data_IF_186594716083
#
_entry.id   IF_186594716083
#
_cell.length_a   1.000
_cell.length_b   1.000
_cell.length_c   1.000
_cell.angle_alpha   90.00
_cell.angle_beta   90.00
_cell.angle_gamma   90.00
#
_symmetry.space_group_name_H-M   'P 1'
#
loop_
_entity.id
_entity.type
_entity.pdbx_description
1 polymer ?
#
# COMPACT_ATOMS: atom_id res chain seq x y z
N UNK A 1 -11.08 -5.57 10.66
CA UNK A 1 -11.36 -4.07 10.19
C UNK A 1 -9.89 -2.98 10.79
N UNK A 2 -9.73 -2.39 10.08
CA UNK A 2 -8.59 -1.02 10.69
C UNK A 2 -9.23 -0.09 11.12
N UNK A 3 -8.56 0.77 12.34
CA UNK A 3 -9.12 1.91 12.93
C UNK A 3 -7.97 2.72 12.76
N UNK A 4 -8.08 4.13 12.48
CA UNK A 4 -6.91 5.07 12.91
C UNK A 4 -7.93 6.29 13.79
N UNK A 5 -7.43 6.97 15.05
CA UNK A 5 -7.70 7.61 15.67
C UNK A 5 -9.60 7.33 15.87
N UNK A 6 -9.93 6.04 16.40
CA UNK A 6 -11.40 5.80 16.58
C UNK A 6 -12.26 5.43 15.48
N UNK A 7 -11.68 5.95 14.39
CA UNK A 7 -12.64 5.65 13.21
C UNK A 7 -12.11 4.67 12.40
N UNK A 8 -13.40 3.65 12.18
CA UNK A 8 -12.61 2.43 11.51
C UNK A 8 -13.08 3.07 10.11
N UNK A 9 -12.26 2.54 9.07
CA UNK A 9 -11.80 3.31 7.58
C UNK A 9 -11.82 2.40 6.70
N UNK A 10 -11.56 0.78 6.83
CA UNK A 10 -11.15 -0.58 6.48
C UNK A 10 -11.97 -1.57 6.90
N UNK A 11 -12.80 -2.01 6.01
CA UNK A 11 -13.14 -3.75 6.64
C UNK A 11 -12.88 -4.71 5.61
N UNK A 12 -12.42 -5.53 5.85
CA UNK A 12 -12.22 -7.12 4.85
C UNK A 12 -13.29 -8.37 5.74
N UNK A 13 -14.15 -8.34 5.32
CA UNK A 13 -15.68 -9.77 5.90
C UNK A 13 -15.90 -10.63 4.92
N UNK A 14 -15.25 -11.90 5.34
CA UNK A 14 -15.48 -12.95 4.14
C UNK A 14 -15.24 -14.55 5.01
N UNK A 15 -15.51 -15.24 4.34
CA UNK A 15 -15.61 -16.94 4.88
C UNK A 15 -14.44 -17.76 4.20
N UNK A 16 -13.72 -18.46 4.55
CA UNK A 16 -12.54 -19.42 3.96
C UNK A 16 -13.60 -20.54 3.35
N UNK A 17 -13.22 -20.71 1.89
CA UNK A 17 -13.82 -21.86 1.01
C UNK A 17 -13.01 -22.38 0.40
N UNK A 18 -12.08 -22.79 -0.30
CA UNK A 18 -11.50 -23.50 -1.13
C UNK A 18 -9.94 -23.24 -0.88
N UNK A 19 -9.48 -24.21 -0.54
CA UNK A 19 -7.47 -23.86 -0.66
C UNK A 19 -7.14 -24.50 -2.06
N UNK A 20 -6.46 -23.06 -2.55
CA UNK A 20 -5.58 -23.39 -3.86
C UNK A 20 -4.09 -23.93 -3.37
N UNK A 21 -3.74 -23.78 -4.96
CA UNK A 21 -2.07 -23.96 -5.06
C UNK A 21 -1.13 -23.25 -4.56
N UNK A 22 -0.16 -23.45 -3.62
CA UNK A 22 0.90 -22.43 -2.87
C UNK A 22 1.72 -22.31 -3.68
N UNK A 23 2.28 -21.13 -4.30
CA UNK A 23 3.92 -20.84 -4.85
C UNK A 23 4.61 -20.33 -4.52
N UNK A 24 5.75 -19.94 -5.06
CA UNK A 24 6.77 -19.05 -4.79
C UNK A 24 6.89 -17.92 -6.03
N UNK A 25 6.94 -17.07 -5.29
CA UNK A 25 6.65 -16.06 -6.54
C UNK A 25 8.05 -14.43 -5.81
N UNK A 26 8.10 -13.42 -7.10
CA UNK A 26 8.38 -11.77 -6.59
C UNK A 26 7.65 -10.88 -7.08
N UNK A 27 7.27 -10.34 -6.33
CA UNK A 27 6.34 -9.09 -6.81
C UNK A 27 7.36 -7.92 -6.82
N UNK A 28 6.97 -7.56 -8.05
CA UNK A 28 7.92 -5.75 -8.54
C UNK A 28 6.86 -4.77 -7.32
N UNK A 29 7.11 -4.14 -6.19
CA UNK A 29 6.63 -3.10 -5.72
C UNK A 29 7.37 -1.58 -5.66
N UNK A 30 6.88 -1.01 -6.03
CA UNK A 30 7.32 0.47 -6.29
C UNK A 30 6.90 1.55 -5.31
N UNK A 31 8.27 2.34 -4.32
CA UNK A 31 7.38 3.19 -3.72
C UNK A 31 8.24 4.35 -3.81
N UNK A 32 8.00 5.76 -3.57
CA UNK A 32 9.26 6.88 -3.49
C UNK A 32 10.07 7.03 -1.57
N UNK A 33 11.14 6.59 -2.53
CA UNK A 33 11.63 7.66 -0.56
C UNK A 33 12.38 8.48 -0.95
N UNK A 34 11.53 9.23 -0.23
CA UNK A 34 11.33 10.84 0.47
C UNK A 34 11.55 11.36 2.00
N UNK A 35 12.66 12.32 2.00
CA UNK A 35 12.40 13.12 3.17
C UNK A 35 12.13 14.41 3.31
N UNK A 36 10.78 14.81 4.11
CA UNK A 36 10.59 16.32 4.11
C UNK A 36 11.98 17.02 5.04
N UNK A 37 11.95 18.45 4.31
CA UNK A 37 13.19 19.14 5.01
C UNK A 37 12.95 19.58 6.11
N UNK A 38 13.78 19.81 7.14
CA UNK A 38 14.01 20.11 8.29
C UNK A 38 14.00 21.97 8.10
N UNK A 39 14.39 22.34 6.64
CA UNK A 39 14.18 23.99 6.65
C UNK A 39 13.28 24.62 6.17
N UNK A 40 12.94 25.42 6.27
CA UNK A 40 11.58 26.41 6.06
C UNK A 40 11.89 26.66 4.51
N UNK A 41 12.49 26.96 4.09
CA UNK A 41 12.50 26.95 2.38
C UNK A 41 12.86 26.07 1.12
N UNK A 42 12.80 24.98 1.89
CA UNK A 42 12.84 23.82 1.29
C UNK A 42 11.81 22.64 1.67
N UNK A 43 10.95 22.13 0.17
CA UNK A 43 10.48 21.00 0.44
C UNK A 43 10.60 19.55 1.11
N UNK A 44 12.18 18.95 0.49
CA UNK A 44 12.27 17.79 0.43
C UNK A 44 14.15 17.91 0.92
N UNK A 45 14.70 17.40 1.51
CA UNK A 45 16.18 17.17 1.74
C UNK A 45 17.19 16.82 0.54
N UNK A 46 16.58 16.16 -0.36
CA UNK A 46 16.85 15.61 -1.84
C UNK A 46 15.99 15.07 -3.16
N UNK A 47 16.02 15.32 -3.89
CA UNK A 47 15.02 14.85 -5.11
C UNK A 47 14.85 13.28 -3.85
N UNK A 48 13.00 12.94 -4.41
CA UNK A 48 12.66 11.57 -4.23
C UNK A 48 13.16 10.89 -5.15
N UNK A 49 13.21 9.42 -4.60
CA UNK A 49 13.95 7.84 -5.36
C UNK A 49 13.17 6.95 -5.78
N UNK A 50 13.13 7.23 -6.93
CA UNK A 50 11.93 6.32 -7.52
C UNK A 50 12.63 4.20 -6.84
N UNK A 51 12.12 4.11 -6.24
CA UNK A 51 12.82 2.43 -6.11
C UNK A 51 11.94 1.59 -5.97
N UNK A 52 12.45 0.21 -6.35
CA UNK A 52 12.05 -1.10 -7.04
C UNK A 52 12.25 -1.47 -5.74
N UNK A 53 11.76 -2.72 -5.44
CA UNK A 53 11.42 -3.31 -4.08
C UNK A 53 11.21 -4.66 -5.14
N UNK A 54 11.77 -5.79 -5.05
CA UNK A 54 11.89 -7.37 -5.33
C UNK A 54 11.28 -7.91 -4.22
N UNK A 55 10.22 -8.27 -3.72
CA UNK A 55 9.76 -9.01 -2.70
C UNK A 55 9.55 -9.86 -3.31
N UNK A 56 10.56 -11.74 -2.59
CA UNK A 56 10.19 -12.63 -2.65
C UNK A 56 9.51 -13.15 -1.33
N UNK A 57 8.20 -13.86 -1.92
CA UNK A 57 7.34 -14.82 -1.07
C UNK A 57 7.19 -15.84 -2.00
N UNK A 58 6.88 -16.68 -0.49
CA UNK A 58 6.83 -18.24 -0.28
C UNK A 58 5.60 -18.80 0.35
N UNK A 59 4.35 -19.47 -0.27
CA UNK A 59 3.31 -19.28 0.51
C UNK A 59 3.24 -20.76 1.30
N UNK A 60 3.04 -20.72 2.24
CA UNK A 60 3.02 -21.79 2.70
C UNK A 60 0.94 -22.10 3.18
N UNK A 61 -0.04 -21.57 3.13
CA UNK A 61 -1.18 -21.40 2.78
C UNK A 61 -1.80 -20.41 1.84
N UNK A 62 -2.37 -20.96 1.09
CA UNK A 62 -3.37 -20.06 -0.02
C UNK A 62 -4.71 -20.51 -0.06
N UNK A 63 -5.86 -19.84 0.56
CA UNK A 63 -7.02 -19.79 0.54
C UNK A 63 -8.08 -18.93 -0.01
N UNK A 64 -9.30 -19.48 -1.02
CA UNK A 64 -9.73 -18.45 -1.25
C UNK A 64 -10.79 -18.08 -0.08
N UNK A 65 -11.46 -16.47 -0.38
CA UNK A 65 -12.58 -16.14 0.91
C UNK A 65 -13.36 -15.43 -0.49
N UNK A 66 -15.08 -16.16 0.23
CA UNK A 66 -15.92 -15.52 -0.32
C UNK A 66 -16.69 -14.80 0.61
N UNK A 67 -16.41 -13.26 0.32
CA UNK A 67 -15.87 -12.29 1.01
C UNK A 67 -16.38 -10.51 0.22
N UNK A 68 -16.50 -9.78 0.87
CA UNK A 68 -16.01 -8.12 0.43
C UNK A 68 -15.23 -7.26 1.65
N UNK A 69 -14.65 -6.27 0.76
CA UNK A 69 -14.13 -4.84 1.28
C UNK A 69 -14.98 -3.90 1.02
N UNK A 70 -15.26 -3.04 2.38
CA UNK A 70 -16.08 -2.39 2.95
C UNK A 70 -14.87 -0.43 3.51
N UNK A 71 -14.86 0.20 2.98
CA UNK A 71 -14.26 1.26 2.75
C UNK A 71 -15.45 2.60 3.25
N UNK A 72 -14.81 3.24 3.98
CA UNK A 72 -15.51 4.00 4.45
C UNK A 72 -14.57 5.13 4.90
N UNK A 73 -16.03 6.51 5.03
CA UNK A 73 -15.22 7.64 5.13
C UNK A 73 -14.28 8.06 6.43
N UNK A 74 -12.98 8.60 6.13
CA UNK A 74 -12.44 9.01 7.22
C UNK A 74 -11.48 10.81 6.73
N UNK A 75 -11.86 11.62 7.49
CA UNK A 75 -11.06 12.66 7.78
C UNK A 75 -9.28 13.09 7.66
N UNK A 76 -8.97 11.75 7.69
CA UNK A 76 -7.85 11.25 7.41
C UNK A 76 -6.56 9.98 6.57
N UNK A 77 -7.73 9.40 5.87
CA UNK A 77 -7.40 8.00 5.51
C UNK A 77 -8.67 8.32 4.26
N UNK A 78 -7.74 9.14 2.81
CA UNK A 78 -8.80 9.07 1.85
C UNK A 78 -8.99 7.57 0.68
N UNK A 79 -9.29 6.24 1.57
CA UNK A 79 -9.16 4.99 1.18
C UNK A 79 -10.43 5.28 0.33
N UNK A 80 -11.56 5.80 0.54
CA UNK A 80 -12.68 5.98 -0.06
C UNK A 80 -12.98 6.33 -1.28
N UNK A 81 -11.98 7.25 -1.33
CA UNK A 81 -11.97 8.16 -2.74
C UNK A 81 -11.36 6.97 -3.97
N UNK A 82 -11.28 5.82 -4.01
CA UNK A 82 -10.77 4.60 -4.74
C UNK A 82 -11.82 3.99 -4.52
N UNK A 83 -13.45 4.07 -5.81
CA UNK A 83 -14.42 3.60 -5.84
C UNK A 83 -14.05 1.78 -6.00
N UNK A 84 -14.52 0.80 -5.11
CA UNK A 84 -14.65 -0.43 -5.66
C UNK A 84 -15.55 -0.53 -6.20
N UNK A 85 -14.68 -0.88 -7.48
CA UNK A 85 -16.23 -1.58 -8.59
C UNK A 85 -16.62 -2.73 -8.91
N UNK A 86 -15.62 -3.40 -8.80
CA UNK A 86 -16.08 -5.33 -8.39
C UNK A 86 -14.74 -5.97 -7.68
N UNK A 87 -15.27 -7.29 -6.51
CA UNK A 87 -14.41 -7.45 -6.36
C UNK A 87 -14.05 -8.80 -6.85
N UNK A 88 -12.53 -9.04 -7.44
CA UNK A 88 -11.75 -9.94 -8.33
C UNK A 88 -11.45 -11.01 -7.81
N UNK A 89 -10.65 -10.68 -6.69
CA UNK A 89 -10.10 -11.92 -5.64
C UNK A 89 -9.92 -11.72 -4.21
N UNK A 90 -10.32 -12.65 -3.57
CA UNK A 90 -10.16 -12.13 -1.81
C UNK A 90 -9.63 -13.37 -1.51
N UNK A 91 -8.37 -13.52 -0.97
CA UNK A 91 -7.39 -14.82 -0.83
C UNK A 91 -6.73 -14.62 0.64
N UNK A 92 -7.38 -15.65 1.83
CA UNK A 92 -5.44 -15.65 2.94
C UNK A 92 -4.85 -17.06 2.68
N UNK A 93 -3.49 -15.72 2.77
CA UNK A 93 -2.24 -16.18 2.61
C UNK A 93 -1.74 -16.42 3.96
N UNK A 94 -0.66 -17.54 3.96
CA UNK A 94 0.67 -17.18 5.24
C UNK A 94 1.65 -17.58 4.26
N UNK A 95 3.31 -17.49 4.77
CA UNK A 95 3.98 -17.79 4.68
C UNK A 95 5.18 -16.90 4.77
N UNK A 96 6.59 -17.00 4.15
CA UNK A 96 7.37 -15.85 4.00
C UNK A 96 8.06 -15.40 3.43
N UNK A 97 8.38 -13.78 3.37
CA UNK A 97 8.95 -12.90 2.54
C UNK A 97 10.42 -12.27 3.04
N UNK A 98 11.00 -12.56 1.60
CA UNK A 98 12.12 -11.04 1.80
C UNK A 98 12.36 -10.44 0.45
N UNK A 99 12.88 -9.55 1.37
CA UNK A 99 13.23 -8.17 0.28
C UNK A 99 14.31 -7.74 -0.19
N UNK A 100 14.99 -7.40 -1.48
CA UNK A 100 15.92 -6.34 -1.68
C UNK A 100 15.25 -5.11 -2.60
N UNK A 101 15.95 -4.21 -2.57
CA UNK A 101 15.69 -3.35 -3.28
C UNK A 101 16.85 -2.29 -3.81
N UNK A 102 16.43 -1.58 -5.15
CA UNK A 102 17.37 -0.58 -5.92
C UNK A 102 16.60 0.40 -6.10
N UNK A 103 17.77 1.66 -6.10
CA UNK A 103 17.04 3.02 -6.93
C UNK A 103 16.88 2.76 -8.07
N UNK A 104 15.79 3.24 -8.83
CA UNK A 104 15.73 3.10 -10.19
C UNK A 104 16.00 4.71 -10.80
N UNK A 105 15.50 5.43 -10.19
CA UNK A 105 16.38 6.68 -10.68
C UNK A 105 15.89 7.97 -9.70
N UNK A 106 16.24 9.09 -9.89
CA UNK A 106 15.97 10.28 -8.80
C UNK A 106 14.66 11.20 -9.79
N UNK A 107 13.72 11.45 -9.07
CA UNK A 107 12.67 12.32 -9.32
C UNK A 107 12.83 13.74 -9.05
N UNK A 108 12.39 14.21 -10.25
CA UNK A 108 12.13 15.95 -9.48
C UNK A 108 11.49 16.15 -8.97
N UNK A 109 11.91 16.81 -7.56
CA UNK A 109 11.04 17.17 -6.29
C UNK A 109 10.08 17.84 -6.85
N UNK A 110 9.83 18.99 -7.60
CA UNK A 110 8.39 19.54 -8.22
C UNK A 110 7.71 19.08 -8.63
N UNK A 111 7.69 18.04 -9.51
CA UNK A 111 6.91 16.95 -9.62
C UNK A 111 6.10 15.63 -8.35
N UNK A 112 6.48 15.65 -7.19
CA UNK A 112 6.71 14.86 -6.36
C UNK A 112 5.86 15.46 -5.69
N UNK A 113 6.16 17.32 -4.99
CA UNK A 113 5.73 17.55 -3.67
C UNK A 113 4.04 18.13 -3.71
N UNK A 114 3.77 17.99 -4.73
CA UNK A 114 2.30 18.47 -4.93
C UNK A 114 1.61 16.84 -4.14
N UNK A 115 1.91 15.87 -4.22
CA UNK A 115 1.54 14.60 -4.18
C UNK A 115 2.15 13.53 -2.50
N UNK A 116 3.44 14.35 -2.07
CA UNK A 116 3.98 14.17 -0.69
C UNK A 116 3.24 13.74 0.01
N UNK A 117 1.70 14.92 0.53
CA UNK A 117 0.69 15.15 1.31
C UNK A 117 -0.31 14.39 0.69
N UNK A 118 -1.31 13.44 1.59
CA UNK A 118 -2.78 13.30 1.38
C UNK A 118 -3.46 14.27 1.47
N UNK A 119 -4.67 14.48 1.31
CA UNK A 119 -5.53 15.67 0.55
C UNK A 119 -5.76 16.03 2.08
N UNK A 120 -6.08 14.93 2.83
CA UNK A 120 -6.07 15.56 4.80
C UNK A 120 -4.62 15.94 5.39
N UNK A 121 -3.37 15.89 4.79
CA UNK A 121 -2.85 16.33 5.48
C UNK A 121 -2.13 17.95 5.62
N UNK A 122 -3.09 18.51 4.97
CA UNK A 122 -3.16 19.79 5.10
C UNK A 122 -4.52 20.64 5.93
N UNK A 123 -5.37 20.02 6.51
CA UNK A 123 -6.12 20.09 7.29
C UNK A 123 -6.02 20.85 8.43
#
# INVERSE_FOLDING_TARGET
TVTRHGITYLELKGKATDSLETSSFTDDVYCFKVFPSCEQNKAVDQNPLLVKINMHRTQSVHTKLDGEIILRESPVDPVIDLPVKEMVSLVWEEGTSSSNASVMEEVDAMSYVPFMHSRYDSA
#
